data_IF_067786740315
#
_entry.id   IF_067786740315
#
_cell.length_a   1.000
_cell.length_b   1.000
_cell.length_c   1.000
_cell.angle_alpha   90.00
_cell.angle_beta   90.00
_cell.angle_gamma   90.00
#
_symmetry.space_group_name_H-M   'P 1'
#
loop_
_entity.id
_entity.type
_entity.pdbx_description
1 polymer ?
#
# COMPACT_ATOMS: atom_id res chain seq x y z
N UNK A 1 31.18 -58.35 19.03
CA UNK A 1 30.57 -58.21 17.77
C UNK A 1 29.06 -58.67 17.81
N UNK A 2 28.01 -58.72 16.96
CA UNK A 2 26.56 -58.81 17.31
C UNK A 2 26.12 -58.04 17.61
N UNK A 3 25.10 -57.28 17.08
CA UNK A 3 24.08 -56.48 17.12
C UNK A 3 22.86 -57.22 17.90
N UNK A 4 22.20 -56.45 18.54
CA UNK A 4 21.21 -56.73 19.16
C UNK A 4 20.06 -55.66 19.40
N UNK A 5 18.81 -55.81 18.01
CA UNK A 5 17.75 -54.66 18.12
C UNK A 5 16.60 -54.88 19.00
N UNK A 6 15.77 -53.10 19.08
CA UNK A 6 15.33 -53.30 19.79
C UNK A 6 13.76 -53.37 19.05
N UNK A 7 12.72 -53.62 19.45
CA UNK A 7 11.42 -53.71 18.72
C UNK A 7 10.25 -51.84 18.81
N UNK A 8 9.75 -51.81 18.01
CA UNK A 8 9.07 -50.97 18.00
C UNK A 8 7.62 -51.43 18.73
N UNK A 9 7.19 -50.59 19.91
CA UNK A 9 5.82 -50.92 20.45
C UNK A 9 5.10 -49.33 20.20
N UNK A 10 3.95 -49.63 19.05
CA UNK A 10 2.56 -48.45 18.96
C UNK A 10 2.16 -48.89 20.29
N UNK A 11 1.90 -47.56 20.93
CA UNK A 11 0.42 -47.06 21.85
C UNK A 11 -0.32 -46.36 21.20
N UNK A 12 -1.07 -46.34 21.28
CA UNK A 12 -2.36 -45.75 20.79
C UNK A 12 -2.58 -45.13 22.20
N UNK A 13 -2.88 -44.44 22.39
CA UNK A 13 -3.81 -43.12 23.45
C UNK A 13 -4.91 -42.38 22.69
N UNK A 14 -6.22 -43.16 22.73
CA UNK A 14 -7.30 -42.48 22.45
C UNK A 14 -7.75 -41.43 23.14
N UNK A 15 -7.71 -40.14 23.22
CA UNK A 15 -8.22 -38.91 23.35
C UNK A 15 -9.04 -38.51 23.04
N UNK A 16 -10.81 -38.39 23.76
CA UNK A 16 -11.73 -38.02 23.75
C UNK A 16 -11.72 -36.58 22.71
N UNK A 17 -12.90 -36.70 21.69
CA UNK A 17 -13.38 -35.39 20.82
C UNK A 17 -14.19 -34.51 22.03
N UNK A 18 -13.82 -33.55 23.09
CA UNK A 18 -15.03 -32.57 23.00
C UNK A 18 -14.27 -31.74 24.09
N UNK A 19 -13.72 -30.69 23.86
CA UNK A 19 -14.44 -29.13 24.43
C UNK A 19 -13.66 -28.07 24.35
N UNK A 20 -14.54 -26.79 23.75
CA UNK A 20 -13.70 -25.97 23.21
C UNK A 20 -12.39 -25.27 23.57
N UNK A 21 -11.91 -24.19 22.53
CA UNK A 21 -10.91 -23.18 22.97
C UNK A 21 -9.72 -23.22 22.89
N UNK A 22 -8.69 -23.76 21.62
CA UNK A 22 -7.31 -23.48 22.04
C UNK A 22 -7.03 -22.87 20.78
N UNK A 23 -6.96 -21.55 21.51
CA UNK A 23 -6.41 -20.09 21.05
C UNK A 23 -4.79 -20.63 20.53
N UNK A 24 -4.39 -20.95 19.12
CA UNK A 24 -3.10 -20.82 19.00
C UNK A 24 -2.08 -19.68 18.85
N UNK A 25 -1.20 -19.47 19.95
CA UNK A 25 -0.66 -17.95 19.98
C UNK A 25 -0.13 -17.65 19.27
N UNK A 26 -0.07 -18.02 18.32
CA UNK A 26 0.66 -17.51 16.86
C UNK A 26 -0.41 -16.36 15.77
N UNK A 27 -1.93 -16.92 16.40
CA UNK A 27 -2.89 -16.24 15.29
C UNK A 27 -3.07 -15.10 15.13
N UNK A 28 -2.12 -14.08 16.27
CA UNK A 28 -2.73 -12.88 16.85
C UNK A 28 -1.97 -11.46 16.24
N UNK A 29 -0.97 -11.79 14.96
CA UNK A 29 -0.18 -10.03 14.01
C UNK A 29 -0.62 -10.63 12.57
N UNK A 30 -1.94 -10.73 12.76
CA UNK A 30 -2.78 -10.64 11.29
C UNK A 30 -2.53 -9.00 10.59
N UNK A 31 -1.95 -8.65 9.48
CA UNK A 31 -1.94 -7.49 9.10
C UNK A 31 -2.95 -6.78 8.12
N UNK A 32 -3.44 -7.88 7.64
CA UNK A 32 -4.53 -8.19 6.46
C UNK A 32 -5.89 -7.98 6.84
N UNK A 33 -6.62 -7.02 6.05
CA UNK A 33 -7.97 -7.11 6.63
C UNK A 33 -8.68 -6.71 4.99
N UNK A 34 -9.98 -8.08 4.75
CA UNK A 34 -10.74 -7.60 3.52
C UNK A 34 -11.84 -6.73 4.24
N UNK A 35 -12.41 -6.09 2.98
CA UNK A 35 -13.71 -5.72 2.87
C UNK A 35 -14.64 -5.47 1.40
N UNK A 36 -15.37 -6.45 2.35
CA UNK A 36 -16.59 -7.33 1.64
C UNK A 36 -17.84 -6.49 1.06
N UNK A 37 -18.69 -6.90 0.37
CA UNK A 37 -19.74 -6.12 0.33
C UNK A 37 -19.97 -4.91 -0.24
N UNK A 38 -18.77 -4.01 -1.10
CA UNK A 38 -18.84 -2.77 -1.63
C UNK A 38 -20.02 -2.21 -2.23
N UNK A 39 -20.51 -1.22 -1.98
CA UNK A 39 -21.93 -0.56 -2.60
C UNK A 39 -21.37 -0.44 -4.49
N UNK A 40 -22.56 -1.07 -5.41
CA UNK A 40 -22.44 -0.96 -6.51
C UNK A 40 -22.26 0.75 -6.90
N UNK A 41 -20.86 0.98 -8.25
CA UNK A 41 -20.44 2.37 -8.30
C UNK A 41 -19.26 2.88 -7.44
N UNK A 42 -19.59 2.16 -6.56
CA UNK A 42 -17.95 2.54 -5.46
C UNK A 42 -16.86 3.04 -6.24
N UNK A 43 -16.42 3.76 -6.10
CA UNK A 43 -14.58 3.81 -6.73
C UNK A 43 -13.76 3.13 -5.50
N UNK A 44 -12.33 3.14 -5.65
CA UNK A 44 -12.00 2.32 -4.77
C UNK A 44 -10.95 4.00 -4.22
N UNK A 45 -10.84 5.19 -4.14
CA UNK A 45 -10.60 6.11 -3.52
C UNK A 45 -11.64 6.39 -2.74
N UNK A 46 -12.87 6.34 -2.79
CA UNK A 46 -13.67 6.64 -1.76
C UNK A 46 -13.76 5.34 -0.58
N UNK A 47 -13.38 4.06 -0.74
CA UNK A 47 -12.87 3.36 0.19
C UNK A 47 -11.79 3.40 0.89
N UNK A 48 -10.50 3.76 -0.10
CA UNK A 48 -9.42 4.28 0.57
C UNK A 48 -9.60 5.65 1.54
N UNK A 49 -10.36 6.76 1.17
CA UNK A 49 -10.66 7.71 1.58
C UNK A 49 -11.34 7.39 3.30
N UNK A 50 -11.60 6.57 3.73
CA UNK A 50 -12.54 6.26 5.06
C UNK A 50 -11.43 4.93 5.58
N UNK A 51 -10.52 4.31 4.80
CA UNK A 51 -9.15 3.97 5.68
C UNK A 51 -8.45 4.16 7.01
N UNK A 52 -7.76 3.90 7.75
CA UNK A 52 -7.44 4.64 9.13
C UNK A 52 -6.35 3.40 9.44
N UNK A 53 -5.46 3.69 10.25
CA UNK A 53 -4.67 3.10 11.09
C UNK A 53 -3.29 3.03 10.88
N UNK A 54 -3.23 3.56 9.93
CA UNK A 54 -1.49 3.92 8.93
C UNK A 54 -1.27 3.31 7.58
N UNK A 55 -0.01 3.28 7.14
CA UNK A 55 0.44 3.09 5.98
C UNK A 55 -0.04 1.34 5.25
N UNK A 56 -0.36 1.40 3.95
CA UNK A 56 -0.57 -0.23 3.58
C UNK A 56 0.49 0.03 2.76
N UNK A 57 1.05 -1.60 3.03
CA UNK A 57 1.92 -2.63 2.33
C UNK A 57 1.43 -2.27 0.64
N UNK A 58 -0.11 -2.89 0.72
CA UNK A 58 -0.45 -3.15 -0.79
C UNK A 58 -2.34 -3.26 -0.69
N UNK A 59 -2.55 -2.87 -1.42
CA UNK A 59 -4.19 -3.15 -1.84
C UNK A 59 -4.32 -4.31 -3.11
N UNK A 60 -5.50 -5.05 -2.61
CA UNK A 60 -6.23 -6.06 -4.08
C UNK A 60 -7.22 -5.84 -4.31
N UNK A 61 -7.71 -5.29 -5.69
CA UNK A 61 -9.34 -5.09 -5.65
C UNK A 61 -10.16 -5.96 -6.57
N UNK A 62 -10.77 -6.35 -6.41
CA UNK A 62 -11.76 -7.56 -6.49
C UNK A 62 -12.81 -7.25 -7.39
N UNK A 63 -13.46 -7.05 -8.79
CA UNK A 63 -14.10 -6.43 -9.61
C UNK A 63 -15.04 -7.42 -9.76
N UNK A 64 -16.23 -7.35 -10.14
CA UNK A 64 -17.35 -8.09 -10.72
C UNK A 64 -16.89 -8.18 -12.31
N UNK A 65 -16.97 -9.57 -13.29
CA UNK A 65 -16.68 -9.59 -14.51
C UNK A 65 -18.19 -8.95 -15.16
N UNK A 66 -18.20 -7.73 -15.07
CA UNK A 66 -19.53 -7.40 -15.93
C UNK A 66 -19.25 -5.88 -16.52
N UNK A 67 -19.27 -5.33 -17.40
CA UNK A 67 -19.26 -4.46 -17.89
C UNK A 67 -19.02 -2.78 -17.37
N UNK A 68 -19.23 -2.79 -16.31
CA UNK A 68 -19.18 -1.80 -15.35
C UNK A 68 -17.80 -2.15 -14.33
N UNK A 69 -17.62 -3.17 -14.27
CA UNK A 69 -16.24 -4.00 -13.75
C UNK A 69 -16.87 -2.99 -12.06
N UNK A 70 -17.83 -2.95 -11.58
CA UNK A 70 -18.06 -3.12 -10.69
C UNK A 70 -17.28 -3.15 -8.96
N UNK A 71 -16.38 -2.30 -8.46
CA UNK A 71 -15.62 -3.42 -7.08
C UNK A 71 -16.44 -3.51 -6.26
N UNK A 72 -16.28 -4.78 -5.66
CA UNK A 72 -17.05 -5.61 -4.69
C UNK A 72 -16.39 -6.04 -3.53
N UNK A 73 -15.14 -6.05 -3.68
CA UNK A 73 -13.84 -6.36 -2.53
C UNK A 73 -12.31 -5.94 -2.48
N UNK A 74 -12.29 -5.12 -1.39
CA UNK A 74 -10.75 -4.82 -1.16
C UNK A 74 -10.61 -5.73 -0.06
N UNK A 75 -9.38 -6.39 -0.47
CA UNK A 75 -7.86 -6.47 0.66
C UNK A 75 -7.10 -5.52 0.65
N UNK A 76 -7.11 -5.17 2.06
CA UNK A 76 -5.92 -4.07 2.71
C UNK A 76 -4.71 -4.68 3.57
N UNK A 77 -3.42 -4.16 2.86
CA UNK A 77 -2.52 -4.91 3.40
C UNK A 77 -1.77 -4.10 4.58
N UNK A 78 -1.65 -4.06 5.71
CA UNK A 78 -1.28 -2.95 6.52
C UNK A 78 0.07 -3.05 6.92
N UNK A 79 0.95 -2.10 6.81
CA UNK A 79 2.67 -1.96 6.75
C UNK A 79 2.34 -2.93 8.33
N UNK A 80 1.89 -2.30 9.22
CA UNK A 80 2.10 -2.51 10.64
C UNK A 80 1.34 -3.31 11.79
N UNK A 81 1.02 -4.25 12.32
CA UNK A 81 0.17 -5.47 12.44
C UNK A 81 -0.92 -4.00 13.59
N UNK A 82 -0.01 -3.35 14.40
CA UNK A 82 -0.95 -2.00 15.69
C UNK A 82 -1.79 -1.48 14.43
N UNK A 83 -1.62 -0.79 13.20
CA UNK A 83 -2.54 -0.77 12.37
C UNK A 83 -3.77 -0.91 12.02
N UNK A 84 -3.01 -2.26 11.39
CA UNK A 84 -4.35 -3.20 11.04
C UNK A 84 -5.65 -3.45 12.19
N UNK A 85 -5.09 -3.64 13.70
CA UNK A 85 -5.81 -4.08 14.69
C UNK A 85 -6.31 -2.47 15.26
N UNK A 86 -6.01 -1.43 14.99
CA UNK A 86 -6.71 -0.10 15.14
C UNK A 86 -7.71 -0.06 14.37
N UNK A 87 -7.44 -0.20 12.90
CA UNK A 87 -8.52 -0.26 11.67
C UNK A 87 -9.72 -1.30 11.77
N UNK A 88 -9.49 -2.19 12.09
CA UNK A 88 -10.07 -3.77 12.35
C UNK A 88 -11.53 -3.48 13.33
N UNK A 89 -11.16 -1.86 14.87
CA UNK A 89 -11.71 -1.84 15.83
C UNK A 89 -12.88 -0.60 15.38
N UNK A 90 -11.39 0.32 14.60
CA UNK A 90 -12.50 1.28 14.17
C UNK A 90 -13.39 1.11 13.00
N UNK A 91 -13.32 -0.05 11.97
CA UNK A 91 -14.26 -0.57 11.12
C UNK A 91 -15.42 -1.15 11.48
N UNK A 92 -15.30 -1.54 12.75
CA UNK A 92 -16.15 -2.01 13.32
C UNK A 92 -17.12 -1.07 14.31
N UNK A 93 -17.45 -0.10 13.95
CA UNK A 93 -18.03 0.95 14.70
C UNK A 93 -19.16 1.51 13.69
N UNK A 94 -19.83 2.86 13.95
CA UNK A 94 -20.90 2.77 13.05
C UNK A 94 -20.09 4.38 12.34
N UNK A 95 -19.10 4.73 12.80
CA UNK A 95 -18.55 5.57 11.82
C UNK A 95 -17.62 5.19 10.64
N UNK A 96 -17.42 4.06 10.01
CA UNK A 96 -16.82 3.83 9.25
C UNK A 96 -18.02 3.29 8.24
N UNK A 97 -18.22 4.69 6.92
CA UNK A 97 -18.96 4.04 6.30
C UNK A 97 -18.65 4.87 4.94
N UNK A 98 -18.87 3.76 4.25
CA UNK A 98 -18.58 4.05 2.47
C UNK A 98 -19.27 4.48 1.81
N UNK A 99 -19.51 5.26 0.99
CA UNK A 99 -21.39 6.27 0.48
C UNK A 99 -22.47 5.82 1.44
N UNK A 100 -22.36 5.64 2.86
CA UNK A 100 -23.25 5.82 3.32
C UNK A 100 -23.42 4.14 4.40
N UNK A 101 -23.01 3.22 3.30
CA UNK A 101 -22.63 2.12 4.08
C UNK A 101 -21.84 1.64 5.07
N UNK A 102 -22.54 1.10 6.21
CA UNK A 102 -21.10 0.19 7.05
C UNK A 102 -20.68 -1.08 6.70
N UNK A 103 -19.37 -0.98 5.88
CA UNK A 103 -18.82 -2.48 5.50
C UNK A 103 -18.62 -3.37 6.73
N UNK A 104 -18.21 -4.77 6.07
CA UNK A 104 -18.05 -5.28 7.41
C UNK A 104 -16.81 -5.78 7.12
N UNK A 105 -15.46 -5.24 7.86
CA UNK A 105 -14.31 -5.75 8.05
C UNK A 105 -14.30 -7.34 8.48
N UNK A 106 -13.11 -7.78 7.94
CA UNK A 106 -12.66 -9.11 8.10
C UNK A 106 -10.98 -9.57 8.42
N UNK A 107 -10.61 -10.66 8.72
CA UNK A 107 -9.22 -10.91 9.11
C UNK A 107 -8.66 -11.61 7.97
N UNK A 108 -8.00 -11.27 7.16
CA UNK A 108 -6.80 -12.44 6.27
C UNK A 108 -6.04 -12.56 6.85
N UNK A 109 -6.27 -14.42 6.93
CA UNK A 109 -5.22 -15.36 7.42
C UNK A 109 -4.43 -15.65 6.18
N UNK A 110 -3.48 -14.96 6.33
CA UNK A 110 -2.41 -15.64 4.76
C UNK A 110 -1.93 -17.37 4.85
N UNK A 111 -1.83 -18.02 4.13
CA UNK A 111 -1.33 -19.32 4.21
C UNK A 111 0.57 -18.84 3.94
N UNK A 112 1.73 -19.61 4.84
CA UNK A 112 2.94 -19.79 5.01
C UNK A 112 3.70 -20.00 3.32
N UNK A 113 2.91 -19.51 2.33
CA UNK A 113 3.79 -19.49 1.47
C UNK A 113 4.51 -19.16 0.94
N UNK A 114 5.56 -19.77 0.02
CA UNK A 114 6.74 -18.76 -0.07
C UNK A 114 6.87 -17.46 -0.43
N UNK A 115 5.70 -16.90 -1.29
CA UNK A 115 5.69 -15.66 -1.53
C UNK A 115 5.04 -14.97 -0.77
N UNK A 116 4.28 -15.27 0.29
CA UNK A 116 3.68 -14.42 1.48
C UNK A 116 4.97 -14.63 2.57
N UNK A 117 5.96 -15.27 2.73
CA UNK A 117 6.95 -15.20 3.23
C UNK A 117 8.14 -14.20 2.92
N UNK A 118 8.20 -14.40 1.96
CA UNK A 118 9.22 -13.16 1.21
C UNK A 118 8.85 -11.58 1.46
N UNK A 119 7.03 -11.41 0.89
CA UNK A 119 6.59 -10.20 1.28
C UNK A 119 6.57 -10.08 2.70
N UNK A 120 6.18 -11.00 3.84
CA UNK A 120 6.70 -10.40 5.27
C UNK A 120 8.12 -9.88 5.74
N UNK A 121 8.97 -10.76 4.98
CA UNK A 121 10.63 -10.55 5.30
C UNK A 121 10.70 -9.25 4.77
N UNK A 122 10.13 -8.72 3.50
CA UNK A 122 10.45 -7.66 3.11
C UNK A 122 9.59 -6.28 3.41
N UNK A 123 8.33 -6.37 4.21
CA UNK A 123 7.78 -5.18 4.97
C UNK A 123 9.02 -5.45 6.33
N UNK A 124 9.28 -6.26 7.37
CA UNK A 124 10.03 -6.22 8.12
C UNK A 124 11.19 -5.40 7.98
N UNK A 125 12.23 -5.51 6.72
CA UNK A 125 13.29 -4.41 6.52
C UNK A 125 12.74 -3.40 6.75
N UNK A 126 11.78 -2.69 6.15
CA UNK A 126 11.64 -1.83 5.57
C UNK A 126 11.07 -1.23 6.96
N UNK A 127 10.46 -1.76 8.22
CA UNK A 127 10.39 -1.52 9.55
C UNK A 127 11.49 -1.63 10.00
N UNK A 128 12.76 -2.56 10.15
CA UNK A 128 13.64 -2.38 10.77
C UNK A 128 15.08 -1.01 10.58
N UNK A 129 15.01 -1.26 8.94
CA UNK A 129 15.75 0.05 8.70
C UNK A 129 14.82 1.69 8.86
N UNK A 130 13.94 1.43 9.43
CA UNK A 130 13.65 2.62 9.90
C UNK A 130 13.22 3.78 8.59
N UNK A 131 13.15 3.20 7.56
CA UNK A 131 13.10 4.18 6.43
C UNK A 131 11.84 4.44 6.10
N UNK A 132 11.42 5.60 6.00
CA UNK A 132 10.00 6.12 5.09
C UNK A 132 9.98 5.75 3.91
N UNK A 133 9.30 4.40 4.24
CA UNK A 133 8.75 4.40 2.27
C UNK A 133 7.48 3.79 2.61
N UNK A 134 6.66 4.23 1.91
CA UNK A 134 5.15 4.19 1.25
C UNK A 134 5.05 3.84 -0.35
N UNK A 135 3.77 3.52 -0.28
CA UNK A 135 3.00 3.61 -1.71
C UNK A 135 2.93 4.58 -2.75
N UNK A 136 3.52 5.65 -1.80
CA UNK A 136 3.33 7.30 -2.66
C UNK A 136 4.92 7.71 -2.73
N UNK A 137 5.09 8.26 -4.15
CA UNK A 137 6.03 9.44 -4.19
C UNK A 137 5.14 10.66 -4.23
N UNK A 138 6.37 11.52 -3.92
CA UNK A 138 5.88 13.32 -4.60
C UNK A 138 7.02 13.18 -5.74
N UNK A 139 6.78 13.84 -6.51
CA UNK A 139 7.28 14.22 -8.33
C UNK A 139 7.09 15.64 -7.67
N UNK A 140 8.24 16.24 -7.40
CA UNK A 140 8.28 18.09 -7.82
C UNK A 140 9.34 18.59 -8.47
N UNK A 141 8.81 19.04 -9.44
CA UNK A 141 9.73 19.86 -10.57
C UNK A 141 10.57 21.05 -9.69
N UNK A 142 11.44 21.20 -10.42
CA UNK A 142 13.05 21.84 -9.75
C UNK A 142 12.39 23.20 -10.45
N UNK A 143 12.89 24.71 -9.86
CA UNK A 143 12.94 25.72 -10.69
C UNK A 143 14.14 25.54 -11.04
N UNK A 144 13.96 26.00 -12.92
CA UNK A 144 15.34 26.40 -13.75
C UNK A 144 15.59 27.68 -13.44
N UNK A 145 16.08 27.88 -12.76
CA UNK A 145 17.55 29.29 -12.43
C UNK A 145 18.26 29.41 -13.41
N UNK A 146 17.25 29.63 -14.96
CA UNK A 146 17.90 30.83 -15.62
C UNK A 146 16.99 31.73 -15.16
N UNK A 147 18.40 32.92 -14.60
CA UNK A 147 17.84 33.99 -14.16
C UNK A 147 17.40 35.19 -14.98
N UNK A 148 16.22 35.45 -14.90
CA UNK A 148 15.99 36.08 -16.18
C UNK A 148 16.22 37.51 -16.06
N UNK A 149 17.22 37.85 -17.20
CA UNK A 149 17.66 39.21 -17.31
C UNK A 149 16.85 40.00 -17.33
N UNK A 150 16.96 41.51 -16.04
CA UNK A 150 16.40 42.27 -15.54
C UNK A 150 15.75 43.33 -16.60
N UNK A 151 15.07 42.66 -18.33
CA UNK A 151 14.80 43.75 -19.33
C UNK A 151 13.48 42.89 -19.37
N UNK A 152 12.31 41.87 -18.77
CA UNK A 152 11.42 41.27 -19.32
C UNK A 152 10.42 41.43 -18.23
N UNK A 153 9.65 42.26 -17.58
CA UNK A 153 8.90 41.94 -16.37
C UNK A 153 7.44 42.06 -16.79
N UNK A 154 6.78 41.82 -18.08
CA UNK A 154 5.61 42.06 -18.79
C UNK A 154 4.94 40.62 -19.86
N UNK A 155 5.66 39.52 -19.55
CA UNK A 155 5.15 38.04 -19.31
C UNK A 155 4.49 37.47 -18.32
N UNK A 156 3.33 37.28 -18.63
CA UNK A 156 2.04 36.47 -17.50
C UNK A 156 2.68 35.56 -17.23
N UNK A 157 2.98 35.04 -15.96
CA UNK A 157 3.12 33.67 -15.52
C UNK A 157 2.42 32.24 -16.50
N UNK A 158 3.68 32.27 -17.43
CA UNK A 158 3.36 30.69 -18.12
C UNK A 158 3.36 29.79 -16.99
N UNK A 159 1.91 29.39 -16.96
CA UNK A 159 1.51 27.94 -15.85
C UNK A 159 2.73 27.01 -16.78
N UNK A 160 3.62 26.46 -16.43
CA UNK A 160 4.28 24.94 -16.50
C UNK A 160 3.23 24.10 -16.53
N UNK A 161 3.27 23.58 -17.78
CA UNK A 161 2.14 22.53 -17.99
C UNK A 161 2.58 21.00 -17.45
N UNK A 162 2.13 20.32 -17.13
CA UNK A 162 2.85 18.63 -16.46
C UNK A 162 1.59 17.80 -17.26
N UNK A 163 2.13 16.72 -18.57
CA UNK A 163 1.42 15.74 -18.92
C UNK A 163 1.53 14.37 -18.05
N UNK A 164 0.28 14.58 -17.19
CA UNK A 164 -0.29 13.59 -16.41
C UNK A 164 -0.06 12.32 -16.90
N UNK A 165 -0.82 12.15 -18.04
CA UNK A 165 -0.69 11.22 -19.07
C UNK A 165 0.97 10.34 -18.90
N UNK A 166 1.98 11.30 -19.37
CA UNK A 166 3.14 11.13 -19.79
C UNK A 166 3.47 10.47 -18.54
N UNK A 167 3.09 10.76 -17.24
CA UNK A 167 3.75 10.17 -16.06
C UNK A 167 3.39 9.57 -15.33
N UNK A 168 1.77 9.25 -15.34
CA UNK A 168 0.97 7.85 -15.62
C UNK A 168 1.84 6.50 -16.59
N UNK A 169 2.17 6.63 -17.56
CA UNK A 169 3.19 6.19 -18.59
C UNK A 169 4.20 5.44 -18.03
N UNK A 170 5.30 6.43 -17.36
CA UNK A 170 6.34 6.49 -17.17
C UNK A 170 6.22 5.46 -15.65
N UNK A 171 5.34 5.90 -14.73
CA UNK A 171 5.74 5.18 -13.55
C UNK A 171 4.75 3.74 -13.53
N UNK A 172 3.64 3.81 -14.33
CA UNK A 172 3.01 2.33 -14.72
C UNK A 172 3.88 1.34 -14.99
N UNK A 173 5.15 1.30 -15.49
CA UNK A 173 6.21 0.61 -15.68
C UNK A 173 7.00 0.19 -14.60
N UNK A 174 6.42 0.32 -13.51
CA UNK A 174 7.14 0.19 -12.00
C UNK A 174 6.03 -0.84 -11.09
N UNK A 175 4.72 -0.70 -11.83
CA UNK A 175 3.43 -1.23 -11.41
C UNK A 175 2.16 -0.40 -11.38
N UNK A 176 1.28 -1.11 -11.07
CA UNK A 176 0.04 -0.38 -11.64
C UNK A 176 -0.40 1.35 -10.37
N UNK A 177 -0.43 2.28 -10.83
CA UNK A 177 -0.68 3.37 -10.66
C UNK A 177 -2.14 3.55 -10.07
N UNK A 178 -2.37 3.79 -8.76
CA UNK A 178 -3.48 3.85 -8.25
C UNK A 178 -4.37 5.06 -8.55
N UNK A 179 -3.68 6.26 -8.45
CA UNK A 179 -4.11 7.94 -8.77
C UNK A 179 -2.97 8.63 -8.57
N UNK A 180 -2.94 10.00 -9.31
CA UNK A 180 -2.30 10.74 -9.67
C UNK A 180 -2.90 12.04 -8.97
N UNK A 181 -2.54 12.76 -8.10
CA UNK A 181 -3.34 13.86 -7.27
C UNK A 181 -1.97 15.07 -7.11
N UNK A 182 -2.50 16.43 -7.65
CA UNK A 182 -1.76 17.23 -7.68
C UNK A 182 -1.54 18.00 -6.39
N UNK A 183 -0.45 18.32 -5.84
CA UNK A 183 -0.21 19.01 -4.57
C UNK A 183 -0.07 19.99 -4.73
N UNK A 184 -1.02 20.90 -3.94
CA UNK A 184 -0.85 22.85 -3.51
C UNK A 184 0.60 23.17 -3.24
N UNK A 185 1.34 24.07 -4.13
CA UNK A 185 2.44 23.97 -4.11
C UNK A 185 3.02 25.29 -4.98
N UNK A 186 3.69 26.13 -4.44
CA UNK A 186 3.85 26.84 -5.29
C UNK A 186 5.33 26.81 -6.72
N UNK A 187 5.60 25.29 -6.72
CA UNK A 187 6.02 24.49 -7.77
C UNK A 187 5.31 23.50 -8.41
N UNK A 188 5.72 23.17 -9.51
CA UNK A 188 4.25 21.95 -9.96
C UNK A 188 5.10 20.76 -8.71
N UNK A 189 4.08 20.57 -8.11
CA UNK A 189 3.72 19.30 -7.72
C UNK A 189 3.59 18.02 -7.76
N UNK A 190 3.57 16.65 -7.74
CA UNK A 190 2.23 16.06 -7.52
C UNK A 190 2.55 14.73 -6.78
N UNK A 191 1.45 14.17 -6.32
CA UNK A 191 1.63 12.71 -5.41
C UNK A 191 1.31 11.68 -6.84
N UNK A 192 1.85 10.45 -6.58
CA UNK A 192 1.89 9.44 -7.26
C UNK A 192 1.77 8.01 -6.39
N UNK A 193 0.61 7.80 -6.34
CA UNK A 193 -0.06 6.73 -5.65
C UNK A 193 0.03 5.15 -6.41
N UNK A 194 0.74 4.54 -5.83
CA UNK A 194 0.71 2.91 -6.69
C UNK A 194 -0.08 2.22 -5.26
N UNK A 195 -0.75 1.05 -6.49
CA UNK A 195 -1.04 -0.43 -5.26
C UNK A 195 -0.20 -0.72 -4.63
N UNK A 196 0.83 -0.57 -4.20
CA UNK A 196 2.04 -1.84 -3.55
C UNK A 196 3.25 -0.96 -3.83
N UNK A 197 3.85 -0.75 -2.13
CA UNK A 197 5.31 -0.51 -1.95
C UNK A 197 6.51 -0.46 -2.93
N UNK A 198 6.16 -1.78 -3.36
CA UNK A 198 7.24 -2.55 -3.95
C UNK A 198 7.15 -1.81 -5.44
N UNK A 199 6.69 -1.33 -5.94
CA UNK A 199 6.00 -0.31 -7.11
C UNK A 199 6.90 0.77 -7.13
N UNK A 200 6.16 1.51 -6.11
CA UNK A 200 7.16 2.73 -5.50
C UNK A 200 8.12 2.64 -5.32
N UNK A 201 8.96 1.55 -4.37
CA UNK A 201 10.29 1.22 -4.67
C UNK A 201 11.25 0.63 -5.75
N UNK A 202 10.51 0.20 -6.39
CA UNK A 202 11.08 0.04 -7.64
C UNK A 202 11.33 1.75 -8.69
N UNK A 203 10.29 1.91 -8.74
CA UNK A 203 10.57 3.21 -9.22
C UNK A 203 11.50 4.32 -8.37
N UNK A 204 11.46 4.47 -7.26
CA UNK A 204 12.73 5.11 -6.34
C UNK A 204 14.29 4.45 -6.84
N UNK A 205 14.61 3.39 -7.10
CA UNK A 205 15.82 2.75 -7.28
C UNK A 205 15.95 3.09 -9.01
N UNK A 206 15.19 2.70 -9.42
CA UNK A 206 15.00 3.71 -10.83
C UNK A 206 15.60 5.01 -11.30
N UNK A 207 14.56 5.87 -10.43
CA UNK A 207 14.87 7.18 -10.11
C UNK A 207 16.72 7.36 -9.39
N UNK A 208 16.94 6.45 -9.15
CA UNK A 208 18.31 6.75 -7.62
C UNK A 208 19.58 6.23 -9.33
N UNK A 209 19.22 5.18 -9.67
CA UNK A 209 20.34 4.91 -10.88
C UNK A 209 20.69 5.43 -11.54
N UNK A 210 21.92 5.56 -11.44
CA UNK A 210 22.55 6.69 -12.93
C UNK A 210 22.78 5.90 -13.75
N UNK A 211 22.48 6.66 -15.19
CA UNK A 211 21.84 5.90 -16.59
C UNK A 211 20.73 5.56 -16.82
N UNK A 212 19.97 5.65 -16.14
CA UNK A 212 18.37 4.53 -15.97
C UNK A 212 17.29 5.29 -16.74
N UNK A 213 16.28 4.98 -17.02
CA UNK A 213 15.15 5.78 -17.94
C UNK A 213 15.07 6.56 -16.73
N UNK A 214 14.16 6.14 -15.47
CA UNK A 214 13.69 7.40 -14.79
C UNK A 214 14.79 8.55 -14.54
N UNK A 215 16.08 8.32 -13.83
CA UNK A 215 17.05 9.23 -13.81
C UNK A 215 17.77 9.77 -14.76
N UNK A 216 17.65 9.51 -15.57
CA UNK A 216 18.19 10.14 -17.31
C UNK A 216 16.86 11.66 -17.77
N UNK A 217 15.55 10.69 -16.85
CA UNK A 217 14.37 12.05 -17.54
C UNK A 217 14.39 12.95 -16.38
N UNK A 218 14.51 12.22 -15.35
CA UNK A 218 13.91 13.44 -14.25
C UNK A 218 14.84 13.78 -13.16
N UNK A 219 15.89 13.31 -13.15
CA UNK A 219 17.03 13.55 -12.06
C UNK A 219 17.45 14.79 -11.89
N UNK A 220 17.49 15.52 -13.42
CA UNK A 220 17.97 17.14 -13.18
C UNK A 220 16.86 18.12 -13.31
N UNK A 221 16.04 17.78 -13.31
CA UNK A 221 14.40 18.69 -13.42
C UNK A 221 13.92 18.78 -12.31
N UNK A 222 13.40 17.61 -11.59
CA UNK A 222 12.57 17.15 -10.84
C UNK A 222 13.54 16.25 -9.61
N UNK A 223 12.37 16.73 -8.56
CA UNK A 223 12.74 15.66 -7.35
C UNK A 223 12.01 14.49 -6.84
N UNK A 224 12.27 13.55 -6.48
CA UNK A 224 11.27 12.69 -6.24
C UNK A 224 11.74 11.96 -4.88
N UNK A 225 10.88 11.75 -4.30
CA UNK A 225 10.96 11.79 -2.66
C UNK A 225 9.87 10.36 -2.12
N UNK A 226 9.56 9.62 -0.76
CA UNK A 226 8.37 8.88 -0.59
C UNK A 226 7.50 10.07 0.08
N UNK A 227 6.24 10.10 0.02
CA UNK A 227 5.39 10.63 0.24
C UNK A 227 4.43 9.83 1.91
N UNK A 228 3.50 10.04 2.32
CA UNK A 228 2.51 9.55 2.78
C UNK A 228 1.61 9.25 2.04
N UNK A 229 1.28 7.74 3.02
CA UNK A 229 0.02 7.20 2.27
C UNK A 229 -1.14 8.08 2.87
N UNK A 230 -2.33 7.72 2.08
CA UNK A 230 -3.84 8.32 1.76
C UNK A 230 -4.26 7.68 3.28
N UNK A 231 -4.06 6.46 3.27
CA UNK A 231 -4.28 5.83 5.07
C UNK A 231 -3.08 6.48 6.11
N UNK A 232 -2.26 6.65 6.31
CA UNK A 232 -0.97 7.14 7.06
C UNK A 232 -1.98 8.26 8.08
N UNK A 233 -2.68 7.74 8.68
CA UNK A 233 -3.75 8.85 9.19
C UNK A 233 -4.09 7.50 10.80
N UNK A 234 -3.49 8.14 12.26
CA UNK A 234 -4.44 7.48 13.21
C UNK A 234 -6.03 7.37 13.21
N UNK A 235 -6.44 5.92 13.73
CA UNK A 235 -7.74 5.79 13.62
C UNK A 235 -8.47 6.82 14.71
N UNK A 236 -9.73 7.12 15.20
CA UNK A 236 -10.04 7.70 15.87
C UNK A 236 -10.09 7.10 17.76
N UNK A 237 -9.89 7.36 18.54
CA UNK A 237 -9.73 6.95 19.17
C UNK A 237 -11.45 6.73 20.18
N UNK A 238 -11.81 5.68 20.40
CA UNK A 238 -13.48 5.18 20.73
C UNK A 238 -13.50 4.89 21.57
#
# INVERSE_FOLDING_TARGET
LIFKGKVYSEESEVVDEKTAGSQNPALLKTRSISLNDIPRGTGISSVLSQVRGGSLERIIVYRYDTPERSLHKVDLFFLNYEGAQSFMRYAKTNIFKVNGVQLKPEWIFLESTYENIMKEQSVNRIIEEEKFISRCLIVKKSSTTAMPNKSNLNKGQTLENIDIQELEKDFQNFGEVLEITPIVSRKLCVSIFFYDISSAMRAMEEYEQKGSYLYNKYFKTWTIWYGKDITDQPCIDL
#
